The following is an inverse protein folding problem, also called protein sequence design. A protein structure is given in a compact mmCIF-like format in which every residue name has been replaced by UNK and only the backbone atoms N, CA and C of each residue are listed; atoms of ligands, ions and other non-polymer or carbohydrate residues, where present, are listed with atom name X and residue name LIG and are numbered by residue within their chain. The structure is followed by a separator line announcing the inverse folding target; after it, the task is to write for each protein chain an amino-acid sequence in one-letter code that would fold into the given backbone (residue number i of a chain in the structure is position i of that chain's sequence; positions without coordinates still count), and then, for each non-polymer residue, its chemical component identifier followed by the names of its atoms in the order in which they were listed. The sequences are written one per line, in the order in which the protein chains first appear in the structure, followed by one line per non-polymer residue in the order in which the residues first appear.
data_IF_774569152695
#
_entry.id   IF_774569152695
#
_cell.length_a   1.000
_cell.length_b   1.000
_cell.length_c   1.000
_cell.angle_alpha   90.00
_cell.angle_beta   90.00
_cell.angle_gamma   90.00
#
_symmetry.space_group_name_H-M   'P 1'
#
loop_
_entity.id
_entity.type
_entity.pdbx_description
1 polymer ?
#
# COMPACT_ATOMS: atom_id res chain seq x y z
N UNK A 1 -4.09 -9.77 -2.97
CA UNK A 1 -4.27 -8.73 -2.10
C UNK A 1 -5.01 -7.87 -3.47
N UNK A 2 -6.27 -8.06 -4.28
CA UNK A 2 -6.47 -7.71 -5.50
C UNK A 2 -6.54 -6.70 -5.61
N UNK A 3 -6.14 -5.32 -4.90
CA UNK A 3 -5.52 -3.71 -5.03
C UNK A 3 -3.78 -3.48 -5.01
N UNK A 4 -3.68 -4.68 -4.22
CA UNK A 4 -1.86 -4.78 -4.31
C UNK A 4 -1.37 -5.24 -5.86
N UNK A 5 -1.86 -6.00 -6.38
CA UNK A 5 -1.41 -6.52 -7.41
C UNK A 5 -1.91 -5.86 -8.77
N UNK A 6 -3.17 -5.27 -8.32
CA UNK A 6 -3.57 -3.72 -9.54
C UNK A 6 -2.39 -3.08 -9.68
N UNK A 7 -1.71 -2.36 -8.44
CA UNK A 7 -0.81 -1.11 -8.13
C UNK A 7 0.16 -2.03 -8.90
N UNK A 8 1.10 -2.86 -8.67
CA UNK A 8 2.08 -3.22 -9.47
C UNK A 8 2.22 -3.77 -10.52
N UNK A 9 1.18 -4.51 -11.15
CA UNK A 9 0.85 -5.24 -12.41
C UNK A 9 0.08 -4.23 -13.25
N UNK A 10 0.06 -3.18 -13.25
CA UNK A 10 -1.27 -1.90 -13.60
C UNK A 10 -1.38 -2.07 -15.03
N UNK A 11 -0.17 -1.63 -15.95
CA UNK A 11 0.47 -1.92 -17.23
C UNK A 11 -0.19 -3.23 -17.74
N UNK A 12 0.02 -4.15 -17.77
CA UNK A 12 -0.12 -5.82 -18.10
C UNK A 12 -2.06 -5.91 -17.52
N UNK A 13 -2.46 -5.29 -16.78
CA UNK A 13 -4.00 -5.55 -16.30
C UNK A 13 -4.29 -4.67 -17.34
N UNK A 14 -4.40 -3.05 -17.86
CA UNK A 14 -4.61 -2.78 -18.69
C UNK A 14 -4.58 -2.74 -20.22
N UNK A 15 -3.32 -3.63 -20.25
CA UNK A 15 -3.13 -4.41 -21.96
C UNK A 15 -3.89 -5.38 -22.40
N UNK A 16 -3.74 -6.24 -21.41
CA UNK A 16 -4.29 -7.35 -21.48
C UNK A 16 -5.55 -8.16 -21.27
N UNK A 17 -5.87 -7.92 -19.57
CA UNK A 17 -6.98 -8.11 -19.09
C UNK A 17 -8.19 -7.12 -18.90
N UNK A 18 -8.08 -6.27 -19.48
CA UNK A 18 -9.24 -4.63 -19.31
C UNK A 18 -10.08 -5.26 -20.25
N UNK A 19 -11.41 -5.33 -20.14
CA UNK A 19 -12.29 -5.69 -20.97
C UNK A 19 -12.58 -4.34 -21.91
N UNK A 20 -12.51 -3.39 -21.49
CA UNK A 20 -12.82 -1.87 -21.82
C UNK A 20 -11.92 -1.46 -22.55
N UNK A 21 -11.08 -2.03 -23.15
CA UNK A 21 -10.01 -1.02 -24.64
C UNK A 21 -10.23 -1.47 -25.08
N UNK A 22 -11.80 -1.50 -26.01
CA UNK A 22 -12.21 -0.45 -27.25
C UNK A 22 -13.31 1.00 -27.05
N UNK A 23 -13.36 1.25 -25.61
CA UNK A 23 -13.37 2.72 -25.00
C UNK A 23 -12.82 3.59 -24.25
N UNK A 24 -11.74 4.09 -25.12
CA UNK A 24 -10.80 5.20 -24.64
C UNK A 24 -11.24 5.91 -23.42
N UNK A 25 -12.43 6.71 -24.17
CA UNK A 25 -13.13 7.92 -23.60
C UNK A 25 -13.25 7.21 -21.53
N UNK A 26 -13.62 6.38 -21.53
CA UNK A 26 -13.65 5.67 -20.27
C UNK A 26 -12.42 5.82 -19.33
N UNK A 27 -11.22 6.13 -20.20
CA UNK A 27 -9.83 6.04 -19.17
C UNK A 27 -10.14 4.99 -17.81
N UNK A 28 -10.51 3.46 -18.75
CA UNK A 28 -10.38 2.44 -17.68
C UNK A 28 -9.38 2.07 -17.31
N UNK A 29 -8.31 1.91 -17.72
CA UNK A 29 -6.88 1.39 -17.23
C UNK A 29 -6.45 0.52 -16.15
N UNK A 30 -7.67 -0.88 -16.87
CA UNK A 30 -8.06 -1.73 -15.55
C UNK A 30 -8.75 -2.19 -15.15
N UNK A 31 -9.14 -0.93 -14.43
CA UNK A 31 -10.43 -0.98 -13.10
C UNK A 31 -11.11 -2.03 -13.15
N UNK A 32 -11.96 -2.35 -14.36
CA UNK A 32 -13.24 -3.11 -14.73
C UNK A 32 -12.47 -4.67 -14.33
N UNK A 33 -11.22 -4.76 -13.79
CA UNK A 33 -10.42 -6.34 -14.01
C UNK A 33 -10.56 -6.19 -12.03
N UNK A 34 -9.83 -5.05 -11.55
CA UNK A 34 -9.95 -4.96 -10.13
C UNK A 34 -10.92 -5.09 -9.52
N UNK A 35 -12.44 -4.45 -10.32
CA UNK A 35 -13.60 -4.59 -9.58
C UNK A 35 -14.32 -5.68 -9.63
N UNK A 36 -13.72 -7.02 -10.50
CA UNK A 36 -14.70 -8.08 -10.72
C UNK A 36 -13.65 -8.65 -8.99
N UNK A 37 -12.08 -9.11 -9.53
CA UNK A 37 -11.21 -9.39 -8.41
C UNK A 37 -11.66 -9.10 -6.84
N UNK A 38 -11.90 -7.95 -7.01
CA UNK A 38 -12.53 -7.36 -5.70
C UNK A 38 -14.03 -8.14 -5.15
N UNK A 39 -15.07 -8.17 -6.35
CA UNK A 39 -16.33 -9.14 -6.11
C UNK A 39 -16.09 -10.46 -5.96
N UNK A 40 -15.22 -11.13 -6.10
CA UNK A 40 -14.73 -12.42 -6.00
C UNK A 40 -14.55 -12.84 -4.97
N UNK A 41 -13.82 -12.01 -4.57
CA UNK A 41 -12.70 -12.05 -2.89
C UNK A 41 -13.93 -11.50 -1.61
N UNK A 42 -14.93 -10.83 -1.90
CA UNK A 42 -15.80 -10.50 -1.54
C UNK A 42 -16.73 -12.00 -1.17
N UNK A 43 -17.40 -12.49 -1.96
CA UNK A 43 -18.12 -13.78 -2.06
C UNK A 43 -17.18 -14.87 -1.47
N UNK A 44 -15.99 -15.31 -1.79
CA UNK A 44 -15.15 -16.47 -1.59
C UNK A 44 -14.64 -15.89 0.29
N UNK A 45 -14.87 -14.26 0.73
CA UNK A 45 -15.42 -14.51 2.33
C UNK A 45 -16.19 -15.01 3.11
N UNK A 46 -16.38 -15.70 4.29
CA UNK A 46 -16.92 -16.38 5.19
C UNK A 46 -17.64 -14.62 5.76
N UNK A 47 -18.63 -14.73 6.09
CA UNK A 47 -20.04 -13.76 6.55
C UNK A 47 -19.17 -12.62 7.76
N UNK A 48 -18.31 -13.15 8.36
CA UNK A 48 -17.65 -12.38 9.34
C UNK A 48 -16.51 -11.35 9.10
N UNK A 49 -15.57 -11.29 8.06
CA UNK A 49 -15.19 -10.24 7.33
C UNK A 49 -15.82 -9.36 6.77
N UNK A 50 -15.66 -7.69 6.82
CA UNK A 50 -15.82 -6.38 6.09
C UNK A 50 -15.88 -7.15 4.41
N UNK A 51 -16.44 -6.33 3.69
CA UNK A 51 -16.44 -6.57 2.14
C UNK A 51 -15.13 -5.47 2.20
N UNK A 52 -14.53 -5.58 0.93
CA UNK A 52 -13.52 -4.37 0.36
C UNK A 52 -14.80 -3.49 -0.76
N UNK A 53 -14.92 -2.39 -0.33
CA UNK A 53 -15.43 -1.31 -0.83
C UNK A 53 -14.65 -0.43 -1.19
N UNK A 54 -14.22 0.49 -2.21
CA UNK A 54 -13.80 1.32 -2.35
C UNK A 54 -13.95 2.51 -1.70
N UNK A 55 -15.42 3.07 -1.54
CA UNK A 55 -16.21 3.68 -1.35
C UNK A 55 -16.10 3.79 0.64
N UNK A 56 -15.63 2.71 1.04
CA UNK A 56 -15.46 2.44 2.55
C UNK A 56 -14.06 2.80 3.20
N UNK A 57 -13.26 2.73 1.89
CA UNK A 57 -11.98 3.17 2.69
C UNK A 57 -11.31 3.83 3.40
N UNK A 58 -10.56 4.63 3.64
CA UNK A 58 -11.25 6.14 4.37
C UNK A 58 -9.49 6.33 3.48
N UNK A 59 -10.23 7.73 2.28
CA UNK A 59 -9.22 8.36 2.06
C UNK A 59 -7.91 9.00 3.18
N UNK A 60 -7.72 8.06 3.39
CA UNK A 60 -6.05 8.62 4.64
C UNK A 60 -5.16 9.00 3.46
N UNK A 61 -3.99 9.77 4.38
CA UNK A 61 -2.80 10.22 3.50
C UNK A 61 -2.09 8.97 4.16
N UNK A 62 -1.38 8.23 2.80
CA UNK A 62 -0.52 6.64 2.51
C UNK A 62 1.12 7.62 2.93
N UNK A 63 1.45 7.74 3.97
CA UNK A 63 2.58 8.08 3.52
C UNK A 63 3.58 7.05 3.89
N UNK A 64 3.89 6.59 2.28
CA UNK A 64 5.07 6.04 2.10
C UNK A 64 6.25 6.20 2.69
N UNK A 65 6.45 5.28 3.55
CA UNK A 65 8.39 4.98 4.42
C UNK A 65 9.42 5.01 3.39
N UNK A 66 9.64 6.14 3.27
CA UNK A 66 11.25 5.64 2.41
C UNK A 66 11.87 4.39 3.33
N UNK A 67 11.86 3.38 3.26
CA UNK A 67 13.29 2.75 3.75
C UNK A 67 14.22 2.81 3.11
N UNK A 68 14.97 4.02 3.64
CA UNK A 68 15.94 4.26 3.17
C UNK A 68 17.29 2.47 3.26
N UNK A 69 17.90 1.86 1.88
CA UNK A 69 18.76 1.19 1.92
C UNK A 69 20.12 1.39 3.03
N UNK A 70 20.21 -0.11 4.16
CA UNK A 70 21.27 0.07 4.90
C UNK A 70 21.63 -0.65 3.95
N UNK A 71 23.36 0.47 4.01
CA UNK A 71 24.58 -0.52 2.99
C UNK A 71 25.02 -0.86 4.58
N UNK A 72 25.17 -2.12 4.38
CA UNK A 72 25.78 -2.82 5.21
C UNK A 72 26.66 -2.71 5.14
N UNK A 73 27.64 -2.20 6.11
CA UNK A 73 29.24 -1.95 6.42
C UNK A 73 29.88 -3.39 7.06
N UNK A 74 30.65 -3.90 6.18
CA UNK A 74 31.47 -4.90 6.87
C UNK A 74 32.28 -3.83 7.52
N UNK A 75 32.20 -3.80 9.45
CA UNK A 75 33.24 -3.67 10.00
C UNK A 75 34.05 -5.13 10.43
N UNK A 76 35.21 -4.40 9.68
CA UNK A 76 36.86 -5.01 10.45
C UNK A 76 36.52 -5.30 11.73
N UNK A 77 36.71 -6.13 13.03
CA UNK A 77 36.80 -6.21 13.88
C UNK A 77 38.20 -5.76 14.42
N UNK A 78 38.41 -4.35 15.09
CA UNK A 78 39.39 -4.36 16.23
C UNK A 78 38.78 -4.49 17.48
N UNK A 79 38.70 -5.43 18.48
CA UNK A 79 37.95 -5.47 19.40
C UNK A 79 38.77 -4.31 20.41
N UNK A 80 37.93 -3.03 20.35
CA UNK A 80 37.43 -2.38 21.68
C UNK A 80 36.67 -2.28 22.21
N UNK A 81 36.41 -2.68 23.45
CA UNK A 81 35.12 -2.89 24.65
C UNK A 81 34.36 -1.81 24.62
N UNK A 82 34.22 -0.85 23.89
CA UNK A 82 33.24 0.38 24.11
C UNK A 82 31.80 0.28 23.88
N UNK A 83 31.28 0.92 24.78
CA UNK A 83 29.83 0.52 24.66
C UNK A 83 29.01 1.76 23.32
N UNK A 84 28.29 1.22 22.80
CA UNK A 84 28.20 2.05 20.98
C UNK A 84 26.79 2.00 21.57
N UNK A 85 26.44 3.62 21.65
CA UNK A 85 24.58 3.47 21.99
C UNK A 85 24.13 3.62 20.42
N UNK A 86 23.56 2.61 19.86
CA UNK A 86 22.78 2.66 18.93
C UNK A 86 21.33 3.35 18.64
N UNK A 87 21.27 3.62 19.53
CA UNK A 87 20.01 4.69 20.22
C UNK A 87 19.78 5.62 18.86
N UNK A 88 18.79 4.87 18.08
CA UNK A 88 18.26 6.16 17.13
C UNK A 88 16.74 6.77 17.16
N UNK A 89 16.83 8.08 17.89
CA UNK A 89 15.38 8.34 17.69
C UNK A 89 15.00 8.26 16.83
N UNK A 90 13.55 7.93 16.82
CA UNK A 90 12.48 7.43 15.87
C UNK A 90 11.18 8.26 15.90
N UNK A 91 11.52 9.76 16.54
CA UNK A 91 10.54 10.55 16.12
C UNK A 91 9.73 11.13 15.04
N UNK A 92 8.79 9.89 14.68
CA UNK A 92 7.52 9.62 13.74
C UNK A 92 6.94 11.44 14.13
N UNK A 93 6.83 12.32 13.37
CA UNK A 93 5.68 13.80 13.70
C UNK A 93 4.46 13.43 12.96
N UNK A 94 4.01 12.06 12.82
CA UNK A 94 3.00 12.14 12.32
C UNK A 94 1.54 12.00 13.40
N UNK A 95 1.41 13.66 13.02
CA UNK A 95 -0.18 13.37 14.33
C UNK A 95 -1.20 12.45 13.33
N UNK A 96 -1.52 11.21 13.50
CA UNK A 96 -2.26 10.37 13.05
C UNK A 96 -3.29 10.58 14.17
N UNK A 97 -3.83 11.71 14.22
CA UNK A 97 -5.44 11.96 15.06
C UNK A 97 -6.50 12.30 13.84
N UNK A 98 -7.56 11.79 14.14
CA UNK A 98 -8.88 12.77 13.88
C UNK A 98 -8.98 14.01 13.97
N UNK A 99 -9.28 15.09 12.83
CA UNK A 99 -9.28 16.16 13.00
C UNK A 99 -10.51 16.57 14.31
N UNK A 100 -10.23 17.02 15.58
CA UNK A 100 -10.93 17.09 16.03
C UNK A 100 -12.19 18.14 15.51
N UNK A 101 -12.91 18.04 15.26
CA UNK A 101 -14.50 18.43 14.96
C UNK A 101 -15.28 19.67 16.33
N UNK A 102 -14.13 20.66 16.57
CA UNK A 102 -14.66 21.61 17.27
C UNK A 102 -15.90 22.42 16.72
N UNK A 103 -16.94 22.32 16.86
CA UNK A 103 -18.04 23.33 17.17
C UNK A 103 -17.97 24.67 17.41
#
# INVERSE_FOLDING_TARGET
MPLFEYIIEQDYIAEFLCVNTDKPELDCGGKCYLMQQLAKHNEEKRQNLPRIAMEEYPIGFVQLLSIVEHKFIESFNTITSEYLNEYRYLFSYSDFRPPSLTF
#
